data_IF_604990383057
#
_entry.id   IF_604990383057
#
_cell.length_a   1.000
_cell.length_b   1.000
_cell.length_c   1.000
_cell.angle_alpha   90.00
_cell.angle_beta   90.00
_cell.angle_gamma   90.00
#
_symmetry.space_group_name_H-M   'P 1'
#
loop_
_entity.id
_entity.type
_entity.pdbx_description
1 polymer ?
#
# COMPACT_ATOMS: atom_id res chain seq x y z
N UNK A 1 -14.96 19.19 -2.98
CA UNK A 1 -15.00 18.45 -3.52
C UNK A 1 -15.42 17.83 -5.13
N UNK A 2 -15.99 18.83 -6.02
CA UNK A 2 -16.00 18.48 -7.52
C UNK A 2 -15.24 17.96 -8.44
N UNK A 3 -13.52 18.68 -8.06
CA UNK A 3 -12.29 18.55 -8.37
C UNK A 3 -12.17 17.17 -8.39
N UNK A 4 -11.93 17.09 -7.04
CA UNK A 4 -11.77 15.44 -6.34
C UNK A 4 -12.25 14.27 -7.08
N UNK A 5 -14.09 14.71 -7.45
CA UNK A 5 -15.04 13.59 -8.14
C UNK A 5 -14.44 13.67 -9.43
N UNK A 6 -14.16 14.70 -10.28
CA UNK A 6 -13.60 14.19 -11.91
C UNK A 6 -12.52 13.54 -11.49
N UNK A 7 -11.21 13.85 -11.02
CA UNK A 7 -10.13 12.83 -11.09
C UNK A 7 -10.70 11.52 -11.17
N UNK A 8 -11.41 11.13 -9.81
CA UNK A 8 -12.23 10.27 -9.94
C UNK A 8 -12.58 9.01 -10.98
N UNK A 9 -13.75 10.17 -11.67
CA UNK A 9 -14.35 9.57 -12.65
C UNK A 9 -13.29 9.56 -14.09
N UNK A 10 -12.65 10.55 -14.50
CA UNK A 10 -11.25 10.57 -15.40
C UNK A 10 -11.05 8.97 -15.08
N UNK A 11 -10.06 8.30 -13.73
CA UNK A 11 -9.70 7.43 -13.99
C UNK A 11 -10.30 6.04 -14.10
N UNK A 12 -11.88 6.29 -13.51
CA UNK A 12 -12.57 5.02 -13.11
C UNK A 12 -12.25 4.46 -14.85
N UNK A 13 -12.45 5.63 -16.04
CA UNK A 13 -12.44 4.96 -17.75
C UNK A 13 -11.27 4.43 -17.83
N UNK A 14 -10.27 4.22 -17.51
CA UNK A 14 -8.92 3.75 -17.54
C UNK A 14 -8.91 2.31 -16.93
N UNK A 15 -9.51 1.87 -16.38
CA UNK A 15 -9.71 0.54 -15.59
C UNK A 15 -9.20 -0.43 -16.11
N UNK A 16 -10.04 -0.58 -17.53
CA UNK A 16 -9.67 -1.72 -18.31
C UNK A 16 -8.19 -1.67 -19.44
N UNK A 17 -7.59 -0.84 -18.92
CA UNK A 17 -6.13 -0.36 -19.81
C UNK A 17 -4.87 -1.15 -19.17
N UNK A 18 -4.20 -1.34 -20.36
CA UNK A 18 -2.81 -1.79 -19.79
C UNK A 18 -2.03 -1.03 -19.01
N UNK A 19 -1.08 -1.05 -18.22
CA UNK A 19 -0.71 -0.26 -17.25
C UNK A 19 0.32 1.06 -18.30
N UNK A 20 0.52 0.83 -19.09
CA UNK A 20 1.88 1.61 -19.93
C UNK A 20 0.29 2.66 -20.78
N UNK A 21 -0.08 2.32 -21.26
CA UNK A 21 -1.88 3.07 -21.97
C UNK A 21 -2.40 3.89 -20.67
N UNK A 22 -2.67 3.27 -19.65
CA UNK A 22 -3.21 4.05 -18.15
C UNK A 22 -2.21 5.23 -17.97
N UNK A 23 -0.68 5.19 -17.57
CA UNK A 23 0.07 5.99 -17.30
C UNK A 23 0.28 7.32 -18.52
N UNK A 24 0.14 7.00 -19.38
CA UNK A 24 -0.02 7.48 -21.00
C UNK A 24 -1.25 8.39 -20.80
N UNK A 25 -2.22 8.11 -20.48
CA UNK A 25 -3.48 9.07 -20.47
C UNK A 25 -3.62 9.67 -19.01
N UNK A 26 -2.70 9.22 -18.37
CA UNK A 26 -2.77 9.68 -16.44
C UNK A 26 -2.15 11.15 -16.86
N UNK A 27 -0.93 10.98 -17.42
CA UNK A 27 -0.12 12.08 -18.05
C UNK A 27 -0.97 13.57 -18.64
N UNK A 28 -1.45 12.58 -19.85
CA UNK A 28 -2.70 14.18 -20.18
C UNK A 28 -3.85 13.97 -19.96
N UNK A 29 -4.59 13.54 -19.26
CA UNK A 29 -5.69 13.43 -18.93
C UNK A 29 -6.22 14.19 -17.32
N UNK A 30 -5.42 12.93 -16.22
CA UNK A 30 -5.46 13.32 -14.91
C UNK A 30 -4.80 14.12 -14.62
N UNK A 31 -3.33 14.17 -14.40
CA UNK A 31 -2.12 15.52 -13.86
C UNK A 31 -2.79 16.31 -14.39
N UNK A 32 -3.22 17.22 -15.41
CA UNK A 32 -3.74 18.79 -15.05
C UNK A 32 -5.03 18.56 -14.30
N UNK A 33 -5.46 17.97 -14.07
CA UNK A 33 -7.16 18.01 -12.90
C UNK A 33 -5.93 17.52 -11.65
N UNK A 34 -5.30 17.07 -11.10
CA UNK A 34 -4.25 17.24 -9.89
C UNK A 34 -3.67 18.47 -10.03
N UNK A 35 -3.34 18.90 -10.68
CA UNK A 35 -2.18 20.15 -11.00
C UNK A 35 -3.33 21.69 -10.81
N UNK A 36 -4.35 21.17 -11.01
CA UNK A 36 -5.62 22.40 -11.01
C UNK A 36 -6.02 22.31 -9.68
N UNK A 37 -6.26 21.26 -8.79
CA UNK A 37 -6.97 20.82 -7.41
C UNK A 37 -5.37 21.27 -6.78
N UNK A 38 -4.40 21.08 -6.92
CA UNK A 38 -3.72 21.86 -6.28
C UNK A 38 -3.11 23.43 -6.07
N UNK A 39 -2.86 23.58 -7.30
CA UNK A 39 -2.94 25.37 -7.40
C UNK A 39 -4.45 25.58 -6.68
N UNK A 40 -5.75 25.29 -6.89
CA UNK A 40 -6.74 25.87 -6.50
C UNK A 40 -6.38 25.47 -4.68
N UNK A 41 -6.28 24.57 -3.91
CA UNK A 41 -6.00 24.43 -2.76
C UNK A 41 -4.73 25.11 -2.17
N UNK A 42 -3.96 25.46 -2.19
CA UNK A 42 -2.90 26.52 -2.41
C UNK A 42 -3.23 28.21 -2.43
N UNK A 43 -3.94 28.30 -2.97
CA UNK A 43 -4.57 29.64 -3.40
C UNK A 43 -6.16 29.85 -2.56
N UNK A 44 -6.87 28.70 -2.03
CA UNK A 44 -7.36 28.79 -0.90
C UNK A 44 -7.00 28.70 0.57
N UNK A 45 -5.57 28.03 0.63
CA UNK A 45 -5.17 28.13 2.17
C UNK A 45 -5.06 29.70 2.05
N UNK A 46 -4.24 30.63 1.21
CA UNK A 46 -4.07 31.55 1.46
C UNK A 46 -5.36 32.84 2.13
N UNK A 47 -6.36 32.17 1.56
CA UNK A 47 -7.96 33.00 1.92
C UNK A 47 -7.81 32.79 3.54
N UNK A 48 -7.62 31.47 4.03
CA UNK A 48 -8.13 30.95 5.26
C UNK A 48 -7.37 31.54 6.52
N UNK A 49 -8.04 32.64 7.12
CA UNK A 49 -7.54 33.71 8.11
C UNK A 49 -7.81 32.69 9.59
N UNK A 50 -8.21 31.98 9.66
CA UNK A 50 -8.47 30.92 10.90
C UNK A 50 -7.92 29.75 11.33
N UNK A 51 -7.11 29.64 12.18
CA UNK A 51 -6.28 28.35 12.72
C UNK A 51 -7.96 27.35 13.14
N UNK A 52 -8.23 26.59 12.34
CA UNK A 52 -9.13 25.51 12.74
C UNK A 52 -9.19 23.76 12.35
N UNK A 53 -9.81 23.08 11.98
CA UNK A 53 -9.79 22.05 11.11
C UNK A 53 -10.16 22.16 9.63
N UNK A 54 -10.72 23.20 9.39
CA UNK A 54 -10.83 23.37 7.51
C UNK A 54 -8.36 23.31 7.47
N UNK A 55 -8.23 24.57 8.12
CA UNK A 55 -6.71 24.87 7.94
C UNK A 55 -6.16 23.72 7.75
N UNK A 56 -6.69 22.53 9.19
CA UNK A 56 -5.61 21.38 9.17
C UNK A 56 -5.69 20.34 7.92
N UNK A 57 -7.06 20.43 7.57
CA UNK A 57 -7.00 19.88 6.24
C UNK A 57 -6.63 20.37 4.70
N UNK A 58 -6.27 21.61 4.56
CA UNK A 58 -5.54 21.72 3.41
C UNK A 58 -3.99 21.90 3.91
N UNK A 59 -4.03 22.17 5.43
CA UNK A 59 -2.10 21.79 5.68
C UNK A 59 -1.68 20.65 5.23
N UNK A 60 -2.56 19.42 5.56
CA UNK A 60 -2.48 17.80 5.47
C UNK A 60 -2.38 17.66 4.30
N UNK A 61 -3.59 18.14 3.25
CA UNK A 61 -3.45 17.84 1.66
C UNK A 61 -2.08 18.05 1.05
N UNK A 62 -1.14 19.67 1.31
CA UNK A 62 -0.22 19.99 0.57
C UNK A 62 0.57 19.42 1.29
N UNK A 63 1.18 19.23 2.30
CA UNK A 63 1.98 18.43 2.66
C UNK A 63 2.10 17.40 2.18
N UNK A 64 1.32 16.59 1.82
CA UNK A 64 1.13 14.98 1.48
C UNK A 64 1.13 14.89 -0.10
N UNK A 65 1.28 16.31 -0.93
CA UNK A 65 1.40 16.65 -2.42
C UNK A 65 1.83 15.47 -3.20
N UNK A 66 3.28 15.20 -2.52
CA UNK A 66 4.65 14.29 -3.27
C UNK A 66 3.55 12.93 -2.96
N UNK A 67 3.11 12.50 -2.28
CA UNK A 67 2.51 11.09 -2.25
C UNK A 67 1.11 10.82 -3.02
N UNK A 68 0.96 12.02 -2.80
CA UNK A 68 -0.80 12.19 -3.48
C UNK A 68 -0.69 11.83 -5.25
N UNK A 69 0.93 12.19 -5.44
CA UNK A 69 1.07 12.36 -7.19
C UNK A 69 1.87 10.70 -7.50
N UNK A 70 2.25 9.93 -6.33
CA UNK A 70 2.59 8.80 -7.11
C UNK A 70 2.53 7.92 -8.05
N UNK A 71 0.77 8.17 -8.05
CA UNK A 71 0.34 7.12 -8.98
C UNK A 71 0.25 7.59 -10.12
N UNK A 72 0.46 9.27 -10.53
CA UNK A 72 0.65 9.42 -11.74
C UNK A 72 2.23 8.94 -12.07
N UNK A 73 2.90 8.06 -11.35
CA UNK A 73 4.49 7.92 -12.04
C UNK A 73 4.46 6.37 -12.53
N UNK A 74 3.48 5.34 -12.55
CA UNK A 74 3.37 4.31 -12.72
C UNK A 74 1.62 3.73 -12.91
N UNK A 75 1.56 3.31 -14.00
CA UNK A 75 0.52 2.96 -14.12
C UNK A 75 -0.02 1.58 -13.25
N UNK A 76 0.63 0.85 -12.65
CA UNK A 76 0.18 -0.15 -11.44
C UNK A 76 -0.12 0.53 -10.21
N UNK A 77 0.31 1.50 -9.99
CA UNK A 77 -0.03 2.34 -8.86
C UNK A 77 -1.65 2.89 -8.82
N UNK A 78 -2.35 2.25 -7.84
CA UNK A 78 -3.55 2.61 -7.98
C UNK A 78 -3.64 4.11 -7.23
N UNK A 79 -4.57 4.76 -7.54
CA UNK A 79 -5.05 6.07 -6.65
C UNK A 79 -5.52 6.15 -5.72
N UNK A 80 -6.17 4.54 -5.12
CA UNK A 80 -6.76 4.86 -3.80
C UNK A 80 -5.88 4.04 -2.82
N UNK A 81 -6.52 4.23 -1.66
CA UNK A 81 -5.47 2.77 -0.78
C UNK A 81 -6.71 1.80 -0.63
N UNK A 82 -7.90 1.35 -1.07
CA UNK A 82 -8.76 0.27 -0.69
C UNK A 82 -7.74 -1.14 -0.59
N UNK A 83 -7.11 -1.50 -1.57
CA UNK A 83 -5.87 -2.33 -1.40
C UNK A 83 -5.05 -2.79 -0.03
N UNK A 84 -4.82 -1.78 0.46
CA UNK A 84 -4.35 -1.80 1.80
C UNK A 84 -5.23 -1.67 2.81
N UNK A 85 -6.43 -1.23 3.06
CA UNK A 85 -7.19 -0.73 3.60
C UNK A 85 -8.24 -2.33 3.79
N UNK A 86 -7.96 -2.92 2.72
CA UNK A 86 -8.55 -4.64 2.59
C UNK A 86 -7.85 -5.43 3.06
N UNK A 87 -6.41 -5.14 3.00
CA UNK A 87 -5.11 -6.37 3.80
C UNK A 87 -5.45 -5.74 5.40
N UNK A 88 -5.50 -4.52 5.85
CA UNK A 88 -5.34 -4.25 7.18
C UNK A 88 -6.68 -4.83 8.03
N UNK A 89 -8.03 -4.61 7.20
CA UNK A 89 -9.41 -5.12 7.83
C UNK A 89 -9.39 -6.29 8.43
N UNK A 90 -8.38 -7.84 8.16
CA UNK A 90 -8.42 -8.48 8.50
C UNK A 90 -7.85 -8.64 9.98
N UNK A 91 -6.18 -7.95 10.08
CA UNK A 91 -5.75 -7.64 11.44
C UNK A 91 -6.76 -6.69 12.38
N UNK A 92 -7.69 -5.85 11.98
CA UNK A 92 -8.40 -4.56 12.84
C UNK A 92 -9.73 -5.92 12.96
N UNK A 93 -10.73 -6.67 12.38
CA UNK A 93 -11.26 -7.92 12.64
C UNK A 93 -10.56 -8.92 13.65
N UNK A 94 -9.93 -9.27 13.60
CA UNK A 94 -9.16 -9.93 14.64
C UNK A 94 -8.53 -9.68 16.25
N UNK A 95 -8.61 -7.75 16.09
CA UNK A 95 -8.63 -7.03 17.01
C UNK A 95 -9.30 -7.65 18.13
N UNK A 96 -10.62 -8.25 18.07
CA UNK A 96 -11.28 -9.15 18.89
C UNK A 96 -11.27 -10.19 19.74
N UNK A 97 -10.36 -10.78 18.99
CA UNK A 97 -9.57 -12.39 19.30
C UNK A 97 -8.46 -11.82 20.79
N UNK A 98 -7.86 -11.00 20.64
CA UNK A 98 -6.57 -10.53 21.21
C UNK A 98 -6.52 -9.40 22.07
N UNK A 99 -8.09 -8.66 22.37
CA UNK A 99 -8.01 -7.75 22.66
C UNK A 99 -7.13 -6.20 22.89
N UNK A 100 -5.86 -6.98 23.29
CA UNK A 100 -5.23 -5.51 23.98
C UNK A 100 -3.50 -6.57 23.91
N UNK A 101 -2.96 -5.81 22.96
CA UNK A 101 -1.83 -5.77 22.83
C UNK A 101 -0.18 -5.19 23.90
N UNK A 102 -0.26 -5.75 24.97
CA UNK A 102 0.64 -4.95 25.82
C UNK A 102 1.28 -4.05 25.84
N UNK A 103 2.57 -4.66 24.58
CA UNK A 103 3.65 -4.39 24.12
C UNK A 103 3.78 -3.63 23.06
N UNK A 104 4.75 -2.72 22.37
CA UNK A 104 5.33 -2.43 21.80
C UNK A 104 5.77 -3.81 21.02
N UNK A 105 6.87 -4.59 21.16
CA UNK A 105 7.45 -5.61 20.77
C UNK A 105 6.13 -6.81 20.07
N UNK A 106 5.25 -7.16 21.53
CA UNK A 106 4.35 -7.80 20.86
C UNK A 106 3.16 -6.92 19.75
N UNK A 107 2.59 -6.41 19.25
CA UNK A 107 2.48 -5.24 18.70
C UNK A 107 3.26 -5.58 17.18
N UNK A 108 4.37 -4.95 17.42
CA UNK A 108 5.78 -5.14 16.18
C UNK A 108 5.25 -7.08 15.59
N UNK A 109 5.50 -8.30 16.19
CA UNK A 109 5.17 -9.50 16.08
C UNK A 109 4.39 -9.12 15.56
N UNK A 110 3.18 -9.36 15.53
CA UNK A 110 1.70 -9.01 15.54
C UNK A 110 1.22 -8.49 13.92
N UNK A 111 2.25 -7.61 13.81
CA UNK A 111 2.12 -6.60 13.08
C UNK A 111 3.06 -7.50 11.44
N UNK A 112 3.96 -8.43 11.61
CA UNK A 112 4.91 -9.42 10.42
C UNK A 112 4.47 -10.37 10.72
N UNK A 113 3.73 -10.68 11.52
CA UNK A 113 2.98 -12.28 11.37
C UNK A 113 1.72 -12.04 10.40
N UNK A 114 1.35 -11.03 10.78
CA UNK A 114 -0.07 -10.50 9.61
C UNK A 114 0.44 -10.15 8.33
N UNK A 115 1.51 -9.41 8.11
CA UNK A 115 2.36 -9.24 6.86
C UNK A 115 2.40 -10.45 5.95
N UNK A 116 3.20 -11.50 6.71
CA UNK A 116 3.29 -12.69 6.40
C UNK A 116 1.78 -13.19 6.00
N UNK A 117 1.03 -13.71 6.68
CA UNK A 117 0.19 -14.38 6.31
C UNK A 117 -0.62 -13.92 5.17
N UNK A 118 -0.98 -11.93 5.04
CA UNK A 118 -1.37 -11.52 3.71
C UNK A 118 -0.66 -11.60 2.56
N UNK A 119 0.48 -11.79 2.63
CA UNK A 119 1.78 -11.95 1.40
C UNK A 119 1.30 -13.21 0.94
N UNK A 120 0.74 -14.64 1.67
CA UNK A 120 0.63 -16.12 1.38
C UNK A 120 -0.34 -15.47 0.40
N UNK A 121 -1.60 -15.53 1.05
CA UNK A 121 -2.86 -14.77 0.59
C UNK A 121 -2.60 -14.34 -0.82
N UNK A 122 -2.14 -13.30 -1.02
CA UNK A 122 -1.98 -12.36 -2.22
C UNK A 122 -1.17 -13.46 -3.22
N UNK A 123 0.01 -14.20 -2.80
CA UNK A 123 0.16 -15.04 -3.87
C UNK A 123 -0.08 -16.17 -3.89
N UNK A 124 -1.51 -16.26 -3.75
CA UNK A 124 -2.22 -17.64 -4.00
C UNK A 124 -1.66 -18.48 -2.96
N UNK A 125 -0.83 -18.53 -1.82
CA UNK A 125 -0.48 -19.51 -1.19
C UNK A 125 -1.46 -19.90 0.05
N UNK A 126 -1.52 -21.01 0.44
CA UNK A 126 -2.33 -21.06 2.19
C UNK A 126 -1.04 -20.75 3.06
N UNK A 127 -1.65 -20.02 4.14
CA UNK A 127 -0.86 -19.26 4.90
C UNK A 127 -0.43 -20.28 6.04
N UNK A 128 -1.02 -21.45 6.10
CA UNK A 128 -0.66 -22.25 7.11
C UNK A 128 0.63 -23.32 6.80
N UNK A 129 0.44 -23.68 5.71
CA UNK A 129 1.44 -24.00 4.81
C UNK A 129 2.59 -23.54 4.49
N UNK A 130 2.12 -22.68 3.85
CA UNK A 130 3.76 -21.04 4.22
C UNK A 130 4.00 -21.08 5.68
N UNK A 131 3.39 -21.20 6.59
CA UNK A 131 4.43 -20.75 7.88
C UNK A 131 5.08 -21.85 8.32
N UNK A 132 4.32 -23.25 8.18
CA UNK A 132 4.54 -24.80 8.32
C UNK A 132 6.53 -25.06 7.64
N UNK A 133 6.70 -23.91 6.30
CA UNK A 133 7.74 -23.94 5.84
C UNK A 133 8.76 -23.42 6.53
N UNK A 134 8.49 -21.79 6.52
CA UNK A 134 9.05 -21.10 7.50
C UNK A 134 9.68 -21.73 7.88
N UNK A 135 8.83 -22.15 9.11
CA UNK A 135 8.90 -22.54 10.87
C UNK A 135 10.05 -23.58 10.49
N UNK A 136 10.29 -24.51 9.33
CA UNK A 136 10.91 -25.52 8.85
C UNK A 136 12.69 -24.70 8.92
N UNK A 137 12.31 -23.72 7.46
CA UNK A 137 13.83 -23.60 7.08
C UNK A 137 14.41 -22.57 8.15
N UNK A 138 13.49 -21.43 8.87
CA UNK A 138 14.41 -20.44 9.33
C UNK A 138 15.24 -20.85 10.45
N UNK A 139 14.84 -22.20 11.26
CA UNK A 139 15.85 -22.58 12.25
C UNK A 139 16.86 -23.11 11.84
N UNK A 140 16.94 -23.89 10.50
CA UNK A 140 18.47 -24.71 9.69
C UNK A 140 19.11 -23.19 9.70
N UNK A 141 18.66 -22.10 9.29
CA UNK A 141 19.62 -20.79 8.88
C UNK A 141 19.94 -20.28 9.91
N UNK A 142 19.06 -20.02 11.53
CA UNK A 142 19.67 -19.38 12.48
C UNK A 142 20.73 -19.39 13.01
N UNK A 143 21.55 -20.62 13.17
CA UNK A 143 23.34 -20.56 12.84
C UNK A 143 24.18 -19.86 11.97
N UNK A 144 23.23 -18.65 11.07
CA UNK A 144 24.23 -17.86 10.25
C UNK A 144 23.72 -16.38 10.79
N UNK A 145 24.87 -15.96 11.51
CA UNK A 145 24.66 -14.76 12.14
C UNK A 145 23.89 -13.82 11.64
N UNK A 146 23.72 -13.16 10.87
CA UNK A 146 23.53 -12.28 9.41
C UNK A 146 21.87 -11.97 8.87
N UNK A 147 21.36 -11.63 8.64
CA UNK A 147 19.85 -11.08 8.29
C UNK A 147 19.82 -10.98 6.54
N UNK A 148 20.95 -10.65 5.92
CA UNK A 148 21.56 -10.88 4.56
C UNK A 148 20.89 -12.26 4.04
N UNK A 149 21.30 -13.51 4.67
CA UNK A 149 21.40 -14.59 3.93
C UNK A 149 19.65 -15.20 3.94
N UNK A 150 19.18 -14.09 5.10
CA UNK A 150 17.32 -14.73 4.39
C UNK A 150 16.59 -14.35 3.72
N UNK A 151 17.35 -12.65 3.47
CA UNK A 151 16.80 -12.00 2.73
C UNK A 151 17.02 -12.57 1.31
N UNK A 152 17.88 -13.00 0.88
CA UNK A 152 18.56 -13.35 -0.43
C UNK A 152 17.58 -15.23 -0.53
N UNK A 153 17.58 -15.90 0.17
CA UNK A 153 17.06 -16.94 0.32
C UNK A 153 15.26 -16.62 0.13
N UNK A 154 14.76 -15.81 1.25
CA UNK A 154 13.31 -15.44 0.59
C UNK A 154 13.00 -15.13 -0.49
N UNK A 155 13.77 -14.43 -1.07
CA UNK A 155 13.96 -13.58 -2.34
C UNK A 155 14.96 -14.52 -3.22
N UNK A 156 15.32 -15.30 -3.02
CA UNK A 156 16.06 -16.09 -4.12
C UNK A 156 15.09 -17.13 -4.85
N UNK A 157 14.61 -17.72 -3.90
CA UNK A 157 13.06 -18.14 -4.58
C UNK A 157 12.06 -18.04 -5.11
N UNK A 158 12.01 -16.85 -5.19
CA UNK A 158 11.60 -15.64 -5.80
C UNK A 158 12.08 -15.57 -7.60
N UNK A 159 13.29 -15.75 -7.68
CA UNK A 159 14.20 -15.57 -8.99
C UNK A 159 14.85 -16.90 -9.36
N UNK A 160 14.26 -17.93 -9.15
CA UNK A 160 14.70 -19.47 -9.30
C UNK A 160 13.74 -19.85 -10.11
N UNK A 161 12.95 -19.07 -10.80
CA UNK A 161 11.82 -19.51 -11.75
C UNK A 161 10.39 -20.42 -10.96
N UNK A 162 10.27 -20.79 -9.71
CA UNK A 162 9.47 -21.23 -9.44
C UNK A 162 7.81 -20.52 -9.65
N UNK A 163 7.02 -20.66 -10.47
CA UNK A 163 5.57 -20.31 -10.73
C UNK A 163 4.92 -20.83 -9.49
N UNK A 164 4.61 -20.25 -8.59
CA UNK A 164 3.06 -20.54 -7.67
C UNK A 164 2.47 -21.11 -8.47
N UNK A 165 1.99 -21.79 -9.47
CA UNK A 165 1.01 -21.93 -9.49
C UNK A 165 0.84 -23.92 -10.33
N UNK A 166 2.25 -24.39 -9.11
CA UNK A 166 2.64 -25.80 -9.35
C UNK A 166 2.43 -26.37 -8.10
N UNK A 167 1.89 -25.72 -7.14
CA UNK A 167 1.76 -26.56 -5.87
C UNK A 167 0.15 -26.33 -5.55
#
# INVERSE_FOLDING_TARGET
>A
MKQIQAIYREEAKLKDLSSKERLAQRQVVIRPLVDALFVYLKQKREQIVAKGKLEAAFTYLLNQEKYLRVFLQDGDVPMDNNASERAIRGFCIGKKNWEVIDTINGAKASAVIYSIAETAKANNLKPYEYFEYLLTVIPEHAVVTKWNGLKEKLFGWWNDGHSWVEI
#
